data_IF_323805488684
#
_entry.id   IF_323805488684
#
_cell.length_a   1.000
_cell.length_b   1.000
_cell.length_c   1.000
_cell.angle_alpha   90.00
_cell.angle_beta   90.00
_cell.angle_gamma   90.00
#
_symmetry.space_group_name_H-M   'P 1'
#
loop_
_entity.id
_entity.type
_entity.pdbx_description
1 polymer ?
#
# COMPACT_ATOMS: atom_id res chain seq x y z
N UNK A 1 43.73 -39.05 -36.07
CA UNK A 1 43.25 -40.21 -36.87
C UNK A 1 42.72 -40.63 -35.73
N UNK A 2 41.22 -40.96 -35.74
CA UNK A 2 40.79 -42.04 -34.69
C UNK A 2 40.11 -40.93 -33.14
N UNK A 3 38.92 -40.57 -32.89
CA UNK A 3 37.12 -41.27 -33.78
C UNK A 3 36.93 -42.29 -32.96
N UNK A 4 36.25 -41.78 -31.02
CA UNK A 4 35.30 -42.58 -30.85
C UNK A 4 34.63 -41.07 -29.60
N UNK A 5 33.89 -40.73 -29.98
CA UNK A 5 32.33 -41.37 -30.26
C UNK A 5 31.43 -42.14 -29.07
N UNK A 6 30.94 -41.99 -28.22
CA UNK A 6 29.31 -41.27 -27.65
C UNK A 6 29.12 -41.36 -26.78
N UNK A 7 27.89 -40.52 -25.86
CA UNK A 7 26.64 -40.72 -25.80
C UNK A 7 26.37 -39.85 -24.84
N UNK A 8 25.40 -38.76 -24.94
CA UNK A 8 24.46 -37.79 -23.89
C UNK A 8 23.18 -38.51 -23.34
N UNK A 9 23.04 -38.93 -22.40
CA UNK A 9 22.39 -39.66 -21.69
C UNK A 9 20.78 -38.31 -21.45
N UNK A 10 20.18 -38.17 -23.20
CA UNK A 10 18.93 -37.19 -23.02
C UNK A 10 17.69 -38.22 -22.08
N UNK A 11 17.38 -37.36 -20.61
CA UNK A 11 16.37 -38.30 -20.23
C UNK A 11 14.74 -37.58 -20.24
N UNK A 12 13.78 -37.91 -21.47
CA UNK A 12 13.16 -37.53 -21.79
C UNK A 12 11.83 -37.77 -20.62
N UNK A 13 11.14 -37.74 -19.92
CA UNK A 13 10.01 -37.57 -19.12
C UNK A 13 8.71 -37.41 -19.73
N UNK A 14 8.36 -38.19 -20.57
CA UNK A 14 7.02 -38.12 -21.34
C UNK A 14 6.43 -38.85 -20.32
N UNK A 15 5.38 -37.76 -19.38
CA UNK A 15 3.79 -38.39 -19.15
C UNK A 15 2.88 -38.79 -19.63
N UNK A 16 2.74 -39.78 -20.53
CA UNK A 16 1.82 -40.83 -20.57
C UNK A 16 0.37 -40.65 -19.92
N UNK A 17 -0.33 -39.92 -19.94
CA UNK A 17 -1.34 -40.24 -19.30
C UNK A 17 -2.68 -41.04 -20.27
N UNK A 18 -2.29 -42.19 -19.33
CA UNK A 18 -3.81 -42.80 -19.74
C UNK A 18 -4.97 -42.24 -19.83
N UNK A 19 -6.27 -42.25 -20.89
CA UNK A 19 -7.28 -41.92 -20.56
C UNK A 19 -8.60 -43.44 -20.06
N UNK A 20 -9.04 -43.49 -19.18
CA UNK A 20 -10.23 -44.20 -19.39
C UNK A 20 -11.13 -43.36 -18.81
N UNK A 21 -12.53 -44.84 -19.06
CA UNK A 21 -13.99 -44.22 -18.54
C UNK A 21 -14.74 -43.23 -19.00
N UNK A 22 -16.35 -43.20 -19.04
CA UNK A 22 -16.83 -43.46 -20.05
C UNK A 22 -18.01 -42.32 -20.62
N UNK A 23 -18.27 -42.09 -21.57
CA UNK A 23 -19.39 -41.41 -22.40
C UNK A 23 -20.91 -41.40 -21.49
N UNK A 24 -21.42 -40.28 -20.56
CA UNK A 24 -22.70 -39.92 -20.75
C UNK A 24 -23.36 -38.69 -20.89
N UNK A 25 -24.43 -38.50 -21.77
CA UNK A 25 -25.36 -38.28 -22.80
C UNK A 25 -25.68 -36.17 -21.94
N UNK A 26 -25.35 -35.54 -22.90
CA UNK A 26 -25.18 -34.48 -22.90
C UNK A 26 -27.41 -34.28 -22.82
N UNK A 27 -27.88 -32.81 -22.27
CA UNK A 27 -28.99 -32.16 -22.68
C UNK A 27 -28.62 -31.35 -23.14
N UNK A 28 -29.25 -31.13 -24.31
CA UNK A 28 -29.03 -29.83 -25.35
C UNK A 28 -29.72 -28.44 -24.61
N UNK A 29 -29.21 -27.25 -24.68
CA UNK A 29 -30.07 -26.17 -24.50
C UNK A 29 -30.04 -25.36 -25.82
N UNK A 30 -30.37 -25.06 -26.58
CA UNK A 30 -30.72 -23.79 -27.67
C UNK A 30 -30.83 -22.52 -27.60
N UNK A 31 -29.43 -21.82 -28.64
CA UNK A 31 -29.85 -19.97 -28.72
C UNK A 31 -28.81 -19.14 -27.88
N UNK A 32 -28.12 -18.59 -28.87
CA UNK A 32 -27.98 -17.64 -29.43
C UNK A 32 -26.94 -17.30 -29.93
N UNK A 33 -26.12 -17.48 -31.30
CA UNK A 33 -25.21 -16.98 -31.71
C UNK A 33 -24.89 -15.36 -31.82
N UNK A 34 -24.59 -14.34 -31.26
CA UNK A 34 -24.14 -12.96 -31.93
C UNK A 34 -22.78 -13.40 -32.27
N UNK A 35 -22.02 -12.90 -33.45
CA UNK A 35 -20.80 -12.81 -34.36
C UNK A 35 -20.88 -11.70 -34.11
N UNK A 36 -19.44 -11.01 -33.38
CA UNK A 36 -19.10 -9.47 -33.38
C UNK A 36 -17.72 -9.15 -33.70
N UNK A 37 -17.23 -9.50 -35.13
CA UNK A 37 -16.09 -9.24 -35.50
C UNK A 37 -15.02 -7.99 -35.34
N UNK A 38 -14.26 -8.11 -34.55
CA UNK A 38 -13.33 -7.25 -34.21
C UNK A 38 -11.87 -7.33 -34.65
N UNK A 39 -11.52 -7.15 -35.57
CA UNK A 39 -9.65 -6.86 -35.69
C UNK A 39 -8.70 -6.32 -35.33
N UNK A 40 -7.70 -7.60 -35.71
CA UNK A 40 -6.20 -7.16 -34.89
C UNK A 40 -5.85 -5.64 -35.42
N UNK A 41 -5.91 -4.96 -34.71
CA UNK A 41 -4.59 -3.71 -35.02
C UNK A 41 -4.92 -2.91 -34.04
N UNK A 42 -4.50 -2.32 -33.01
CA UNK A 42 -3.66 -1.47 -32.15
C UNK A 42 -3.12 -1.86 -30.95
N UNK A 43 -2.54 -0.75 -30.31
CA UNK A 43 -1.63 -0.99 -29.22
C UNK A 43 -0.40 -1.10 -29.32
N UNK A 44 0.64 -0.18 -30.48
CA UNK A 44 1.57 0.56 -29.35
C UNK A 44 1.17 1.86 -29.78
N UNK A 45 1.54 2.57 -27.95
CA UNK A 45 1.00 3.89 -28.08
C UNK A 45 1.31 4.09 -26.57
N UNK A 46 2.60 4.36 -26.32
CA UNK A 46 3.02 5.20 -24.70
C UNK A 46 1.73 6.57 -24.75
N UNK A 47 1.14 6.43 -23.66
CA UNK A 47 0.48 7.52 -23.17
C UNK A 47 1.35 8.49 -21.93
N UNK A 48 1.86 9.50 -22.49
CA UNK A 48 2.27 10.54 -21.47
C UNK A 48 0.77 11.48 -21.64
N UNK A 49 0.61 11.36 -19.75
CA UNK A 49 -0.34 12.41 -19.64
C UNK A 49 0.55 13.72 -18.89
N UNK A 50 0.52 14.65 -19.60
CA UNK A 50 0.28 16.26 -18.79
C UNK A 50 -0.80 16.74 -18.55
N UNK A 51 -0.69 17.31 -17.40
CA UNK A 51 -2.21 17.68 -17.29
C UNK A 51 -2.99 18.58 -18.02
N UNK A 52 -4.17 18.65 -18.13
CA UNK A 52 -5.42 19.38 -19.50
C UNK A 52 -5.66 20.41 -18.13
N UNK A 53 -5.43 22.12 -18.12
CA UNK A 53 -6.21 22.95 -17.67
C UNK A 53 -7.43 23.07 -18.33
N UNK A 54 -8.47 23.41 -17.98
CA UNK A 54 -9.96 23.37 -18.46
C UNK A 54 -10.76 23.29 -17.38
N UNK A 55 -10.79 24.27 -16.23
CA UNK A 55 -12.52 24.60 -15.35
C UNK A 55 -12.81 25.88 -15.31
N UNK A 56 -13.82 26.55 -15.88
CA UNK A 56 -14.30 27.77 -15.67
C UNK A 56 -14.55 28.34 -14.10
N UNK A 57 -14.70 29.47 -13.90
CA UNK A 57 -14.63 29.81 -12.12
C UNK A 57 -16.26 29.71 -12.30
N UNK A 58 -16.58 28.64 -10.90
CA UNK A 58 -18.17 29.09 -10.42
C UNK A 58 -17.89 30.23 -9.43
N UNK A 59 -18.58 31.10 -9.44
CA UNK A 59 -19.20 32.58 -9.23
C UNK A 59 -19.45 32.49 -7.59
N UNK A 60 -19.19 33.12 -6.73
CA UNK A 60 -19.38 33.17 -5.02
C UNK A 60 -20.50 34.05 -5.11
N UNK A 61 -21.84 33.99 -5.23
CA UNK A 61 -22.88 34.77 -5.68
C UNK A 61 -24.66 33.86 -5.04
N UNK A 62 -24.46 32.82 -3.94
CA UNK A 62 -25.43 32.55 -3.73
C UNK A 62 -25.53 31.64 -2.07
N UNK A 63 -25.37 33.08 -1.22
CA UNK A 63 -25.23 32.38 0.07
C UNK A 63 -25.63 34.07 0.87
N UNK A 64 -26.37 35.16 0.25
CA UNK A 64 -26.35 36.45 0.97
C UNK A 64 -27.89 36.57 1.01
N UNK A 65 -28.91 35.41 0.77
CA UNK A 65 -30.44 36.42 0.23
C UNK A 65 -30.96 35.76 1.78
N UNK A 66 -30.31 34.95 2.88
CA UNK A 66 -30.94 34.49 3.71
C UNK A 66 -30.98 35.36 5.47
N UNK A 67 -30.43 36.11 4.98
CA UNK A 67 -30.29 36.79 6.40
C UNK A 67 -31.22 38.28 6.73
N UNK A 68 -31.98 38.21 5.57
CA UNK A 68 -32.83 39.57 5.85
C UNK A 68 -34.13 39.31 6.10
N UNK A 69 -34.40 38.52 7.23
CA UNK A 69 -36.37 38.59 7.93
C UNK A 69 -35.97 38.05 9.59
N UNK A 70 -36.22 39.09 9.88
CA UNK A 70 -36.29 39.05 11.64
C UNK A 70 -35.06 39.43 12.28
N UNK A 71 -35.39 41.16 11.97
CA UNK A 71 -34.73 42.16 12.69
C UNK A 71 -35.65 43.21 12.46
N UNK A 72 -36.58 43.37 13.67
CA UNK A 72 -37.19 44.77 13.67
C UNK A 72 -38.84 44.80 13.85
N UNK A 73 -38.91 44.81 15.48
CA UNK A 73 -39.93 45.50 15.42
C UNK A 73 -39.98 45.76 16.94
N UNK A 74 -39.90 46.80 17.79
CA UNK A 74 -39.65 47.56 18.60
C UNK A 74 -41.14 48.26 18.95
N UNK A 75 -41.84 48.72 20.15
CA UNK A 75 -42.83 49.63 21.07
C UNK A 75 -43.82 49.42 19.98
N UNK A 76 -44.57 48.75 21.26
CA UNK A 76 -46.13 48.95 22.20
C UNK A 76 -46.11 48.39 23.15
N UNK A 77 -46.68 49.74 24.33
CA UNK A 77 -46.96 49.73 25.48
C UNK A 77 -48.33 49.78 25.23
N UNK A 78 -48.65 48.66 26.95
CA UNK A 78 -50.26 49.02 27.76
C UNK A 78 -51.06 47.70 27.12
N UNK A 79 -51.00 46.79 28.14
CA UNK A 79 -52.44 46.67 29.15
C UNK A 79 -52.41 45.16 29.93
N UNK A 80 -52.75 45.89 30.78
CA UNK A 80 -53.53 45.04 32.12
C UNK A 80 -53.15 42.62 32.63
N UNK A 81 -52.60 42.85 33.92
CA UNK A 81 -53.18 42.54 34.80
C UNK A 81 -52.91 40.93 35.21
N UNK A 82 -52.07 40.36 36.40
CA UNK A 82 -52.17 39.27 36.80
C UNK A 82 -52.00 37.95 36.57
N UNK A 83 -51.55 36.79 36.74
CA UNK A 83 -51.44 36.00 38.54
C UNK A 83 -49.78 35.18 38.58
N UNK A 84 -49.65 35.35 40.46
CA UNK A 84 -49.01 34.46 40.79
C UNK A 84 -47.55 34.01 40.48
N UNK A 85 -46.34 34.21 41.90
CA UNK A 85 -45.66 33.96 41.82
C UNK A 85 -45.31 32.07 42.41
N UNK A 86 -44.28 31.71 42.36
CA UNK A 86 -43.09 30.50 42.85
C UNK A 86 -42.26 29.85 43.00
N UNK A 87 -41.88 29.36 43.40
CA UNK A 87 -40.12 29.51 44.23
C UNK A 87 -38.99 28.67 43.27
N UNK A 88 -38.30 29.51 42.46
CA UNK A 88 -37.04 28.53 42.15
C UNK A 88 -35.99 27.69 42.99
N UNK A 89 -36.20 26.96 43.27
CA UNK A 89 -34.99 25.46 43.42
C UNK A 89 -33.95 25.72 43.07
N UNK A 90 -32.74 25.64 43.46
CA UNK A 90 -31.34 25.54 43.65
C UNK A 90 -31.18 24.28 43.64
N UNK A 91 -30.61 23.76 42.45
CA UNK A 91 -30.01 22.25 42.90
C UNK A 91 -28.79 22.49 41.70
N UNK A 92 -27.68 22.88 42.44
CA UNK A 92 -26.26 22.87 42.15
C UNK A 92 -26.13 21.31 42.03
N UNK A 93 -25.52 20.48 40.46
CA UNK A 93 -25.02 19.20 40.33
C UNK A 93 -23.74 19.58 39.53
N UNK A 94 -22.85 19.12 40.45
CA UNK A 94 -21.49 19.07 40.35
C UNK A 94 -21.54 17.34 39.55
N UNK A 95 -21.05 18.29 37.60
CA UNK A 95 -20.99 17.31 37.18
C UNK A 95 -20.13 16.93 36.95
N UNK A 96 -18.98 15.62 37.85
CA UNK A 96 -18.28 14.58 37.76
C UNK A 96 -18.17 13.68 35.89
N UNK A 97 -18.08 14.19 34.98
CA UNK A 97 -18.22 13.29 33.83
C UNK A 97 -16.70 12.76 33.85
N UNK A 98 -17.10 11.41 33.60
CA UNK A 98 -15.88 10.52 33.91
C UNK A 98 -14.96 10.72 32.27
N UNK A 99 -13.96 10.80 32.49
CA UNK A 99 -13.16 10.91 30.89
C UNK A 99 -13.95 9.93 29.72
N UNK A 100 -14.34 10.27 28.68
CA UNK A 100 -15.08 8.95 27.65
C UNK A 100 -13.30 8.60 27.30
N UNK A 101 -13.18 7.28 27.04
CA UNK A 101 -12.21 6.88 25.95
C UNK A 101 -12.01 7.42 25.43
N UNK A 102 -11.02 8.34 24.32
CA UNK A 102 -11.05 8.90 23.19
C UNK A 102 -10.25 7.76 22.37
N UNK A 103 -11.33 7.68 21.03
CA UNK A 103 -11.06 6.68 19.93
C UNK A 103 -9.61 6.45 19.91
N UNK A 104 -9.13 5.46 19.70
CA UNK A 104 -7.93 5.04 19.04
C UNK A 104 -8.24 5.37 17.40
N UNK A 105 -7.31 6.61 16.77
CA UNK A 105 -7.52 7.13 15.39
C UNK A 105 -6.27 5.98 14.94
N UNK A 106 -6.82 4.51 14.89
CA UNK A 106 -6.14 3.38 13.52
C UNK A 106 -6.61 3.80 12.67
N UNK A 107 -5.50 4.28 11.85
CA UNK A 107 -5.60 4.55 10.31
C UNK A 107 -5.13 3.30 9.60
N UNK A 108 -4.34 2.40 10.16
CA UNK A 108 -4.19 1.33 9.43
C UNK A 108 -5.29 0.46 8.92
N UNK A 109 -5.27 0.27 7.21
CA UNK A 109 -6.08 -0.66 6.72
C UNK A 109 -5.74 -2.02 6.36
N UNK A 110 -6.60 -3.08 6.87
CA UNK A 110 -6.93 -4.23 7.10
C UNK A 110 -7.24 -5.19 6.05
N UNK A 111 -7.22 -4.94 4.72
CA UNK A 111 -8.15 -5.38 3.71
C UNK A 111 -8.37 -6.73 3.85
N UNK A 112 -9.09 -7.50 3.78
CA UNK A 112 -9.29 -9.09 3.68
C UNK A 112 -8.54 -9.81 1.86
N UNK A 113 -7.66 -10.17 2.00
CA UNK A 113 -7.45 -10.82 0.85
C UNK A 113 -7.88 -11.78 0.39
N UNK A 114 -8.37 -12.02 -0.90
CA UNK A 114 -8.97 -12.93 -1.88
C UNK A 114 -8.02 -13.74 -2.44
N UNK A 115 -8.23 -15.05 -1.85
CA UNK A 115 -6.95 -16.15 -2.43
C UNK A 115 -7.69 -16.70 -4.03
N UNK A 116 -6.74 -16.51 -4.75
CA UNK A 116 -6.92 -17.13 -6.29
C UNK A 116 -7.23 -18.54 -5.98
N UNK A 117 -8.49 -18.85 -6.60
CA UNK A 117 -8.68 -20.39 -6.75
C UNK A 117 -7.83 -21.01 -7.48
N UNK A 118 -8.53 -22.30 -7.60
CA UNK A 118 -7.78 -23.35 -8.51
C UNK A 118 -8.14 -22.89 -10.00
N UNK A 119 -7.29 -22.61 -10.79
CA UNK A 119 -7.07 -22.51 -12.26
C UNK A 119 -6.63 -23.59 -13.23
N UNK A 120 -7.46 -24.47 -14.22
CA UNK A 120 -7.29 -25.14 -14.68
C UNK A 120 -6.12 -24.91 -15.71
N UNK A 121 -4.66 -25.77 -15.35
CA UNK A 121 -4.01 -25.33 -16.79
C UNK A 121 -4.01 -25.56 -18.08
N UNK A 122 -4.90 -26.84 -18.11
CA UNK A 122 -5.05 -27.01 -19.50
C UNK A 122 -6.51 -25.75 -20.36
N UNK A 123 -6.56 -25.12 -19.65
CA UNK A 123 -7.48 -23.82 -20.30
C UNK A 123 -6.39 -22.31 -20.64
N UNK A 124 -5.67 -22.56 -18.53
CA UNK A 124 -4.80 -20.88 -18.98
C UNK A 124 -3.64 -21.48 -18.01
N UNK A 125 -2.77 -21.64 -19.38
CA UNK A 125 -1.56 -22.33 -18.47
C UNK A 125 -0.24 -21.27 -18.23
N UNK A 126 -0.64 -19.99 -18.62
CA UNK A 126 0.16 -18.87 -18.16
C UNK A 126 -0.05 -18.36 -16.44
N UNK A 127 0.90 -18.53 -15.89
CA UNK A 127 0.81 -17.66 -14.63
C UNK A 127 1.76 -16.22 -14.55
N UNK A 128 0.85 -15.62 -14.35
CA UNK A 128 1.89 -14.50 -14.07
C UNK A 128 1.51 -13.52 -12.39
N UNK A 129 3.11 -13.46 -11.89
CA UNK A 129 3.28 -12.86 -10.49
C UNK A 129 4.23 -11.64 -10.60
N UNK A 130 3.57 -10.43 -9.98
CA UNK A 130 4.71 -9.50 -9.46
C UNK A 130 5.87 -9.85 -8.82
N UNK A 131 7.09 -9.16 -9.40
CA UNK A 131 8.51 -8.91 -8.62
C UNK A 131 8.15 -8.42 -7.66
N UNK A 132 7.74 -7.39 -7.22
CA UNK A 132 7.49 -6.40 -6.10
C UNK A 132 7.04 -7.27 -4.79
N UNK A 133 8.14 -7.03 -3.69
CA UNK A 133 8.29 -7.48 -2.62
C UNK A 133 8.30 -6.64 -1.71
N UNK A 134 6.51 -6.65 -0.66
CA UNK A 134 7.08 -6.11 0.65
C UNK A 134 7.13 -6.84 1.60
N UNK A 135 7.56 -5.79 2.72
CA UNK A 135 7.23 -6.92 3.76
C UNK A 135 7.16 -6.21 5.64
N UNK A 136 6.41 -5.07 4.65
CA UNK A 136 5.45 -4.47 5.75
C UNK A 136 5.19 -5.14 6.84
N UNK A 137 3.88 -6.58 6.36
CA UNK A 137 3.23 -7.14 6.99
C UNK A 137 3.57 -7.80 8.15
N UNK A 138 4.93 -8.78 7.45
CA UNK A 138 5.74 -9.12 8.64
C UNK A 138 6.10 -8.23 10.04
N UNK A 139 6.49 -7.15 9.12
CA UNK A 139 7.17 -5.93 10.47
C UNK A 139 5.99 -6.13 11.75
N UNK A 140 4.72 -5.13 10.49
CA UNK A 140 3.50 -5.29 11.62
C UNK A 140 3.15 -6.67 12.87
N UNK A 141 3.33 -7.36 11.65
CA UNK A 141 2.68 -8.90 12.78
C UNK A 141 3.38 -9.12 13.60
N UNK A 142 4.91 -9.22 14.10
CA UNK A 142 6.04 -8.98 14.53
C UNK A 142 5.45 -7.70 15.70
N UNK A 143 5.20 -6.67 15.74
CA UNK A 143 4.91 -5.83 16.19
C UNK A 143 3.91 -5.63 17.29
N UNK A 144 2.79 -6.60 16.24
CA UNK A 144 1.34 -7.25 17.80
C UNK A 144 2.08 -8.26 18.27
N UNK A 145 2.76 -9.17 18.25
CA UNK A 145 3.25 -10.19 18.50
C UNK A 145 4.07 -9.68 20.03
N UNK A 146 4.88 -8.99 20.21
CA UNK A 146 5.66 -8.48 21.00
C UNK A 146 4.95 -7.51 21.69
N UNK A 147 3.94 -7.34 21.38
CA UNK A 147 3.06 -6.32 22.05
C UNK A 147 2.16 -6.97 22.95
N UNK A 148 2.09 -8.38 22.93
CA UNK A 148 1.26 -9.11 23.50
C UNK A 148 -0.14 -9.65 22.88
N UNK A 149 0.02 -8.97 21.72
CA UNK A 149 -1.93 -9.18 20.83
C UNK A 149 -1.58 -9.89 19.49
N UNK A 150 -2.78 -10.16 19.61
CA UNK A 150 -2.92 -10.87 18.16
C UNK A 150 -2.88 -9.66 17.09
N UNK A 151 -2.19 -9.88 15.95
CA UNK A 151 -2.83 -9.11 15.04
C UNK A 151 -4.03 -9.31 13.89
N UNK A 152 -4.83 -8.36 13.67
CA UNK A 152 -5.99 -8.57 12.62
C UNK A 152 -5.44 -9.59 11.52
N UNK A 153 -7.13 -10.84 11.03
CA UNK A 153 -6.31 -11.31 10.21
C UNK A 153 -5.91 -10.50 8.84
N UNK A 154 -6.43 -9.40 8.45
CA UNK A 154 -6.06 -8.83 7.25
C UNK A 154 -4.46 -7.85 7.03
N UNK A 155 -3.88 -8.10 8.31
CA UNK A 155 -2.44 -8.04 9.12
C UNK A 155 -1.56 -9.06 8.45
N UNK A 156 -1.90 -10.20 8.05
CA UNK A 156 -1.14 -11.66 7.58
C UNK A 156 -1.60 -11.37 5.94
N UNK A 157 -0.37 -10.98 5.57
CA UNK A 157 -0.25 -11.33 3.95
C UNK A 157 0.84 -11.91 3.70
N UNK A 158 0.36 -13.40 3.36
CA UNK A 158 1.27 -14.63 3.07
C UNK A 158 2.43 -14.26 2.66
N UNK A 159 2.41 -13.59 1.26
CA UNK A 159 3.18 -13.31 0.40
C UNK A 159 4.30 -12.74 1.03
N UNK A 160 4.24 -11.79 2.14
CA UNK A 160 5.13 -11.06 2.72
C UNK A 160 5.60 -11.60 4.01
N UNK A 161 4.98 -12.55 4.75
CA UNK A 161 5.44 -13.41 5.51
C UNK A 161 6.22 -14.30 5.20
N UNK A 162 5.99 -14.74 3.70
CA UNK A 162 7.72 -15.63 3.24
C UNK A 162 8.44 -14.68 2.59
N UNK A 163 8.18 -13.64 2.39
CA UNK A 163 9.28 -13.06 1.42
C UNK A 163 10.22 -11.61 2.29
N UNK A 164 9.62 -11.68 3.49
CA UNK A 164 10.66 -11.27 4.72
C UNK A 164 11.97 -11.49 4.59
N UNK A 165 12.40 -12.66 4.38
CA UNK A 165 13.54 -13.43 4.47
C UNK A 165 14.10 -13.25 3.34
N UNK A 166 15.66 -12.95 3.79
CA UNK A 166 16.60 -13.09 2.93
C UNK A 166 17.06 -14.76 2.67
N UNK A 167 16.99 -14.99 1.44
CA UNK A 167 17.27 -16.81 0.95
C UNK A 167 18.63 -16.17 0.17
N UNK A 168 19.24 -17.41 0.18
CA UNK A 168 20.67 -17.36 -0.13
C UNK A 168 20.47 -18.30 -2.04
N UNK A 169 19.88 -17.59 -2.77
CA UNK A 169 19.97 -18.17 -4.68
C UNK A 169 20.97 -17.34 -5.02
N UNK A 170 21.24 -18.43 -6.04
CA UNK A 170 22.54 -18.07 -6.77
C UNK A 170 22.79 -17.10 -7.58
N UNK A 171 23.48 -16.14 -7.46
CA UNK A 171 23.34 -15.08 -8.82
C UNK A 171 23.21 -15.37 -10.23
N UNK A 172 22.76 -14.48 -11.15
CA UNK A 172 22.44 -14.81 -12.51
C UNK A 172 23.54 -15.52 -12.83
N UNK A 173 23.77 -15.65 -14.31
CA UNK A 173 24.79 -15.84 -15.08
C UNK A 173 24.77 -14.14 -15.66
N UNK A 174 25.78 -14.23 -16.84
CA UNK A 174 26.06 -12.77 -18.12
C UNK A 174 24.82 -12.90 -18.96
N UNK A 175 24.33 -13.57 -19.15
CA UNK A 175 23.16 -13.81 -20.22
C UNK A 175 21.75 -13.20 -19.79
N UNK A 176 21.05 -13.57 -18.40
CA UNK A 176 20.06 -13.00 -17.95
C UNK A 176 20.37 -12.21 -16.99
N UNK A 177 19.40 -11.18 -16.51
CA UNK A 177 19.51 -10.10 -15.20
C UNK A 177 18.85 -11.14 -14.41
N UNK A 178 18.77 -12.24 -13.96
CA UNK A 178 17.86 -12.78 -12.22
C UNK A 178 18.09 -14.42 -13.03
N UNK A 179 18.36 -14.86 -11.51
CA UNK A 179 18.44 -16.39 -11.61
C UNK A 179 16.74 -17.62 -11.44
N UNK A 180 16.61 -18.19 -11.52
CA UNK A 180 15.39 -18.90 -11.20
C UNK A 180 15.50 -19.94 -10.42
N UNK A 181 15.04 -20.30 -9.12
CA UNK A 181 15.44 -21.30 -8.78
C UNK A 181 13.40 -22.07 -8.15
N UNK A 182 13.63 -23.13 -8.51
CA UNK A 182 12.85 -24.08 -8.43
C UNK A 182 12.59 -25.60 -7.20
N UNK A 183 11.63 -24.87 -6.61
CA UNK A 183 11.67 -26.31 -5.72
C UNK A 183 10.62 -27.09 -5.45
N UNK A 184 9.94 -28.08 -5.56
CA UNK A 184 8.11 -28.96 -5.45
C UNK A 184 8.45 -29.98 -4.24
N UNK A 185 7.76 -29.70 -3.55
CA UNK A 185 7.56 -30.49 -2.46
C UNK A 185 6.12 -30.70 -1.87
N UNK A 186 5.72 -31.98 -0.94
CA UNK A 186 4.78 -32.37 -0.42
C UNK A 186 4.02 -30.57 -0.15
N UNK A 187 2.13 -30.79 -0.58
CA UNK A 187 1.69 -29.86 0.19
C UNK A 187 1.43 -30.19 1.54
N UNK A 188 1.45 -29.26 2.63
CA UNK A 188 0.90 -29.61 4.10
C UNK A 188 -0.42 -29.58 4.45
N UNK A 189 -1.07 -29.09 3.55
CA UNK A 189 -2.11 -28.80 3.34
C UNK A 189 -3.33 -29.60 2.89
N UNK A 190 -2.66 -30.39 2.02
CA UNK A 190 -3.36 -30.84 0.74
C UNK A 190 -2.42 -32.16 0.36
N UNK A 191 -2.81 -33.26 0.69
CA UNK A 191 -2.03 -34.40 -0.04
C UNK A 191 -2.14 -35.00 -1.26
N UNK A 192 -3.02 -34.44 -1.73
CA UNK A 192 -3.31 -34.70 -3.25
C UNK A 192 -2.64 -33.56 -4.19
N UNK A 193 -2.12 -32.44 -3.82
CA UNK A 193 -1.52 -31.41 -4.41
C UNK A 193 0.35 -31.36 -4.16
N UNK A 194 1.03 -31.20 -4.89
CA UNK A 194 2.57 -30.25 -4.53
C UNK A 194 2.32 -28.73 -4.71
N UNK A 195 3.50 -28.25 -3.52
CA UNK A 195 3.91 -26.99 -3.38
C UNK A 195 4.72 -26.57 -4.20
N UNK A 196 5.25 -25.45 -5.43
CA UNK A 196 5.95 -25.33 -6.12
C UNK A 196 6.20 -24.01 -5.19
N UNK A 197 7.96 -23.73 -4.85
CA UNK A 197 8.44 -22.21 -4.79
C UNK A 197 9.50 -22.17 -5.88
N UNK A 198 9.07 -20.86 -5.85
CA UNK A 198 9.77 -20.14 -7.15
C UNK A 198 10.31 -18.85 -6.47
N UNK A 199 11.54 -18.76 -6.66
CA UNK A 199 13.15 -18.24 -6.08
C UNK A 199 13.49 -17.39 -7.39
N UNK A 200 13.30 -15.81 -7.09
CA UNK A 200 14.06 -15.05 -8.08
C UNK A 200 15.10 -14.24 -7.59
N UNK A 201 16.66 -14.25 -8.23
CA UNK A 201 17.38 -13.57 -7.72
C UNK A 201 17.74 -12.85 -8.78
N UNK A 202 17.89 -11.54 -8.28
CA UNK A 202 18.75 -10.17 -9.77
C UNK A 202 19.70 -10.14 -9.18
N UNK A 203 20.70 -9.43 -10.05
CA UNK A 203 22.49 -9.22 -10.10
C UNK A 203 22.32 -8.52 -8.50
N UNK A 204 23.48 -8.82 -7.79
CA UNK A 204 23.77 -7.73 -6.96
C UNK A 204 24.65 -6.16 -7.41
N UNK A 205 24.31 -5.26 -7.29
CA UNK A 205 25.00 -4.34 -7.92
C UNK A 205 25.25 -3.85 -6.36
N UNK A 206 26.87 -3.34 -6.35
CA UNK A 206 27.29 -3.21 -5.33
C UNK A 206 26.91 -1.29 -5.19
N UNK A 207 27.16 -1.08 -3.87
CA UNK A 207 26.79 0.34 -3.69
C UNK A 207 27.62 1.51 -4.43
N UNK A 208 28.86 1.06 -5.01
CA UNK A 208 29.79 2.30 -5.75
C UNK A 208 28.69 1.98 -6.94
N UNK A 209 28.00 1.02 -7.57
CA UNK A 209 27.98 1.20 -8.83
C UNK A 209 26.88 1.85 -8.91
N UNK A 210 25.73 1.93 -7.90
CA UNK A 210 24.60 2.89 -8.31
C UNK A 210 24.62 4.32 -8.74
N UNK A 211 23.69 4.67 -9.68
CA UNK A 211 24.06 5.62 -10.03
C UNK A 211 23.48 6.93 -8.74
N UNK A 212 23.64 8.19 -9.48
CA UNK A 212 23.61 8.99 -8.32
C UNK A 212 22.34 9.59 -7.98
N UNK A 213 21.08 9.42 -6.91
CA UNK A 213 19.98 9.52 -6.31
C UNK A 213 19.09 10.72 -6.39
N UNK A 214 18.14 11.42 -6.66
CA UNK A 214 17.27 12.62 -6.53
C UNK A 214 16.48 12.18 -5.37
N UNK A 215 16.41 11.96 -4.12
CA UNK A 215 14.97 11.94 -3.25
C UNK A 215 13.95 12.98 -2.57
N UNK A 216 12.95 13.02 -3.06
CA UNK A 216 12.05 13.74 -2.48
C UNK A 216 11.06 13.11 -1.72
N UNK A 217 11.36 13.74 -0.70
CA UNK A 217 9.98 13.34 0.60
C UNK A 217 9.13 14.23 0.94
N UNK A 218 7.62 13.98 0.57
CA UNK A 218 6.65 14.38 1.35
C UNK A 218 6.10 13.82 2.37
N UNK A 219 5.98 14.66 3.40
CA UNK A 219 5.61 14.19 4.89
C UNK A 219 4.89 14.71 5.99
N UNK A 220 3.61 14.18 6.28
CA UNK A 220 2.56 14.51 6.65
C UNK A 220 3.08 14.85 8.39
N UNK A 221 2.93 16.21 8.77
CA UNK A 221 3.14 16.73 10.33
C UNK A 221 2.08 17.40 10.95
N UNK A 222 0.87 16.39 10.88
CA UNK A 222 -0.25 16.33 11.34
C UNK A 222 -0.01 16.10 13.17
N UNK A 223 -0.73 16.58 13.70
CA UNK A 223 -1.12 16.19 15.04
C UNK A 223 -0.94 14.48 15.55
N UNK A 224 -1.54 14.00 14.33
CA UNK A 224 -2.20 12.40 14.54
C UNK A 224 -0.67 11.67 14.42
N UNK A 225 0.34 12.32 13.68
CA UNK A 225 1.83 12.10 13.73
C UNK A 225 2.57 11.76 15.18
N UNK A 226 2.07 12.18 16.46
CA UNK A 226 2.91 13.10 17.67
C UNK A 226 3.38 10.86 17.94
N UNK A 227 2.57 10.45 17.85
CA UNK A 227 2.80 9.14 18.32
C UNK A 227 4.23 8.30 18.31
N UNK A 228 5.03 8.07 19.09
CA UNK A 228 5.78 7.39 18.80
C UNK A 228 6.18 6.13 18.02
N UNK A 229 5.29 5.91 17.51
CA UNK A 229 5.63 4.60 16.22
C UNK A 229 5.25 5.57 14.98
N UNK A 230 4.94 6.84 14.93
CA UNK A 230 4.29 7.68 13.55
C UNK A 230 6.14 8.39 13.59
N UNK A 231 5.47 9.99 13.50
CA UNK A 231 6.79 10.77 12.85
C UNK A 231 8.30 10.75 14.22
N UNK A 232 8.23 10.13 15.40
CA UNK A 232 9.29 10.17 16.03
C UNK A 232 9.93 8.81 15.54
N UNK A 233 9.33 7.52 14.57
CA UNK A 233 9.63 6.48 13.87
C UNK A 233 10.58 6.82 12.43
N UNK A 234 9.80 7.88 12.30
CA UNK A 234 9.83 8.43 10.67
C UNK A 234 11.61 8.89 10.81
N UNK A 235 11.36 9.92 11.81
CA UNK A 235 12.98 11.01 11.98
C UNK A 235 14.05 9.64 12.37
N UNK A 236 13.80 8.84 13.16
CA UNK A 236 14.21 7.86 13.17
C UNK A 236 15.29 6.90 11.89
N UNK A 237 14.35 6.92 11.12
CA UNK A 237 14.17 6.19 10.18
C UNK A 237 15.18 6.75 8.85
N UNK A 238 14.61 8.19 8.62
CA UNK A 238 15.22 9.20 7.79
C UNK A 238 16.71 9.60 8.59
N UNK A 239 17.38 9.62 9.36
CA UNK A 239 18.46 9.75 10.48
C UNK A 239 19.04 8.99 9.68
N UNK A 240 18.54 7.19 9.65
CA UNK A 240 19.76 5.78 9.36
C UNK A 240 20.31 6.16 7.80
N UNK A 241 18.44 6.90 6.99
CA UNK A 241 18.99 7.12 5.79
C UNK A 241 19.51 7.93 5.53
N UNK A 242 19.96 9.50 6.06
CA UNK A 242 21.15 10.22 5.66
C UNK A 242 22.10 9.84 5.72
N UNK A 243 22.65 8.79 6.81
CA UNK A 243 23.73 8.44 6.78
C UNK A 243 24.46 7.28 5.48
N UNK A 244 23.04 6.79 4.62
CA UNK A 244 23.74 6.34 3.92
C UNK A 244 23.67 6.87 2.14
N UNK A 245 23.59 8.21 2.33
CA UNK A 245 23.87 9.20 1.20
C UNK A 245 25.22 9.49 0.66
N UNK A 246 25.18 9.64 -0.23
CA UNK A 246 26.88 9.54 -0.66
C UNK A 246 26.93 10.80 -1.43
N UNK A 247 27.86 11.62 -1.31
CA UNK A 247 27.75 13.07 -2.08
C UNK A 247 27.57 13.85 -3.27
N UNK A 248 27.34 12.41 -4.06
CA UNK A 248 26.71 12.73 -5.26
C UNK A 248 24.35 13.00 -5.14
N UNK A 249 24.50 11.87 -3.79
CA UNK A 249 22.70 12.11 -3.89
C UNK A 249 22.73 13.23 -3.21
N UNK A 250 21.30 13.54 -3.62
CA UNK A 250 20.39 14.80 -3.16
C UNK A 250 19.25 14.07 -2.44
N UNK A 251 18.86 14.63 -1.36
CA UNK A 251 17.36 14.61 -0.46
C UNK A 251 16.89 15.93 -0.51
N UNK A 252 15.29 16.28 -0.76
CA UNK A 252 14.20 17.03 -0.63
C UNK A 252 13.46 16.79 0.54
N UNK A 253 13.13 17.45 1.44
CA UNK A 253 11.67 17.48 2.14
C UNK A 253 10.61 18.55 2.11
N UNK A 254 9.58 17.98 1.94
CA UNK A 254 8.35 18.96 1.84
C UNK A 254 7.28 18.52 3.29
N UNK A 255 7.05 18.92 3.68
CA UNK A 255 6.49 18.84 4.91
C UNK A 255 4.20 19.47 4.28
N UNK A 256 3.64 18.48 4.86
CA UNK A 256 2.53 18.80 4.21
C UNK A 256 1.88 18.74 5.84
N UNK A 257 1.03 19.61 6.44
CA UNK A 257 -0.73 19.67 7.25
C UNK A 257 -1.33 20.50 7.31
N UNK A 258 -1.46 21.94 8.19
CA UNK A 258 -2.47 22.66 8.01
C UNK A 258 -2.21 23.48 5.95
N UNK A 259 -0.70 23.52 5.89
CA UNK A 259 0.03 24.28 5.46
C UNK A 259 1.09 23.85 4.77
N UNK A 260 1.47 23.69 3.39
CA UNK A 260 2.57 23.47 3.19
C UNK A 260 4.12 23.67 2.49
N UNK A 261 5.01 23.23 3.06
CA UNK A 261 6.09 23.93 2.69
C UNK A 261 7.67 23.32 3.02
N UNK A 262 8.41 23.51 2.13
CA UNK A 262 9.92 23.12 2.00
C UNK A 262 10.61 23.55 2.97
N UNK A 263 10.68 22.30 3.71
CA UNK A 263 11.40 22.17 4.81
C UNK A 263 13.21 22.25 4.75
N UNK A 264 13.38 21.14 3.69
CA UNK A 264 14.66 21.25 3.14
C UNK A 264 14.83 20.99 1.98
N UNK A 265 15.08 21.99 1.35
CA UNK A 265 15.20 22.38 -0.45
C UNK A 265 16.47 21.15 -0.87
N UNK A 266 16.95 21.33 -2.23
CA UNK A 266 17.48 19.99 -2.47
C UNK A 266 19.21 19.84 -2.17
N UNK A 267 19.26 19.35 -0.95
CA UNK A 267 20.53 19.37 -0.50
C UNK A 267 21.79 17.84 -0.67
N UNK A 268 22.84 18.42 -0.84
CA UNK A 268 23.81 16.86 -1.18
C UNK A 268 23.21 16.30 0.12
N UNK A 269 23.73 14.54 -0.19
CA UNK A 269 24.31 13.52 0.86
C UNK A 269 25.81 13.86 1.88
N UNK A 270 26.43 15.21 0.82
CA UNK A 270 27.83 15.07 2.15
C UNK A 270 26.99 16.32 3.04
N UNK A 271 26.03 16.70 3.06
CA UNK A 271 25.74 18.10 3.94
C UNK A 271 24.97 16.96 4.82
N UNK A 272 25.43 15.99 5.69
CA UNK A 272 24.67 15.36 6.00
C UNK A 272 24.12 15.78 8.18
N UNK A 273 25.06 16.88 8.47
CA UNK A 273 24.74 17.84 9.34
C UNK A 273 23.35 18.46 9.64
N UNK A 274 23.10 19.11 7.98
CA UNK A 274 22.10 20.11 7.32
C UNK A 274 20.66 19.11 7.40
N UNK A 275 20.87 17.83 6.79
CA UNK A 275 20.30 17.08 6.50
C UNK A 275 19.35 16.49 8.12
N UNK A 276 19.79 16.14 8.48
CA UNK A 276 19.75 15.24 10.19
C UNK A 276 19.07 16.33 11.01
N UNK A 277 19.71 18.21 10.56
CA UNK A 277 19.06 19.04 12.03
C UNK A 277 17.84 19.59 11.55
N UNK A 278 17.71 19.21 10.37
CA UNK A 278 16.19 19.39 8.96
C UNK A 278 14.94 18.44 9.60
N UNK A 279 15.62 16.84 9.90
CA UNK A 279 14.90 15.98 10.29
C UNK A 279 14.44 16.11 11.70
N UNK A 280 15.62 16.58 12.85
CA UNK A 280 15.36 16.82 13.87
C UNK A 280 14.23 18.26 14.46
N UNK A 281 14.15 18.93 13.62
CA UNK A 281 13.16 19.92 13.71
C UNK A 281 11.76 19.91 13.04
N UNK A 282 11.48 18.38 12.30
CA UNK A 282 10.53 17.92 12.18
C UNK A 282 9.46 18.00 13.37
N UNK A 283 8.12 18.85 13.87
CA UNK A 283 7.14 18.38 14.76
C UNK A 283 5.83 18.28 14.19
N UNK A 284 5.11 17.46 14.92
CA UNK A 284 4.30 17.28 14.59
C UNK A 284 3.19 18.13 15.20
N UNK A 285 2.32 18.66 14.37
CA UNK A 285 1.53 20.26 14.72
C UNK A 285 0.87 20.42 13.64
N UNK A 286 -0.37 20.96 14.06
CA UNK A 286 -1.61 21.20 13.46
C UNK A 286 -3.01 20.98 13.56
#
# INVERSE_FOLDING_TARGET
>A
MNIKKIIPFILIFALTACSDTPKKNVPKKDGVRQETTLDENDMIGASKTEPSANHPPVEAEQVREKKEKFAGMADTAESLAMIAEAPVRSMSIANTAAPQPQPEWNTESYNALQENGFISTANDPLSTFSIDVDTASYSNVRRFINEGKLPPKGAVRIEEMINYFSYDYPQPDKEHPFSVTTEVGPCPWNDSRKMVRIGLKAKDIDKKDLPPSNLVFLIDVSGSMSEQNKLPLLQKSMKMLAKQLGGNDRISIVVYAGHDHVMLPPTSGSEQQKIITAIEELGAGG
#
